data_IF_696644283187
#
_entry.id   IF_696644283187
#
_cell.length_a   1.000
_cell.length_b   1.000
_cell.length_c   1.000
_cell.angle_alpha   90.00
_cell.angle_beta   90.00
_cell.angle_gamma   90.00
#
_symmetry.space_group_name_H-M   'P 1'
#
loop_
_entity.id
_entity.type
_entity.pdbx_description
1 polymer ?
#
# COMPACT_ATOMS: atom_id res chain seq x y z
N UNK A 1 31.10 -2.71 -58.19
CA UNK A 1 29.49 -2.60 -57.78
C UNK A 1 30.19 -2.54 -56.12
N UNK A 2 29.70 -1.42 -55.36
CA UNK A 2 30.17 -1.35 -54.05
C UNK A 2 28.82 -1.77 -53.52
N UNK A 3 28.35 -2.46 -52.97
CA UNK A 3 26.88 -2.94 -52.39
C UNK A 3 27.16 -1.90 -50.73
N UNK A 4 26.43 -0.80 -50.43
CA UNK A 4 26.04 -0.14 -48.97
C UNK A 4 25.14 -1.30 -48.08
N UNK A 5 25.86 -1.97 -47.19
CA UNK A 5 25.06 -2.48 -45.78
C UNK A 5 24.24 -1.23 -45.20
N UNK A 6 23.38 -1.51 -44.87
CA UNK A 6 22.24 -0.20 -44.29
C UNK A 6 22.77 -0.30 -42.57
N UNK A 7 22.98 1.26 -42.32
CA UNK A 7 23.50 1.18 -40.56
C UNK A 7 22.27 1.05 -39.87
N UNK A 8 22.22 -0.20 -39.08
CA UNK A 8 21.04 -0.29 -38.20
C UNK A 8 21.86 0.53 -37.20
N UNK A 9 20.71 2.03 -36.80
CA UNK A 9 20.53 2.50 -35.93
C UNK A 9 20.12 1.86 -35.13
N UNK A 10 20.73 2.02 -33.80
CA UNK A 10 20.85 1.36 -32.14
C UNK A 10 20.20 2.71 -31.87
N UNK A 11 18.53 2.31 -31.71
CA UNK A 11 18.06 3.45 -30.48
C UNK A 11 18.57 3.67 -29.24
N UNK A 12 19.18 4.79 -28.67
CA UNK A 12 19.90 4.64 -27.82
C UNK A 12 19.03 3.78 -26.39
N UNK A 13 19.64 2.93 -25.62
CA UNK A 13 18.98 2.77 -24.22
C UNK A 13 18.58 3.86 -23.64
N UNK A 14 17.35 4.55 -23.49
CA UNK A 14 16.87 5.09 -22.35
C UNK A 14 16.85 4.12 -21.21
N UNK A 15 17.85 4.23 -20.68
CA UNK A 15 17.91 3.58 -19.43
C UNK A 15 16.55 4.10 -18.46
N UNK A 16 15.97 3.02 -17.79
CA UNK A 16 14.37 2.94 -17.52
C UNK A 16 14.90 3.38 -15.94
N UNK A 17 14.63 4.26 -15.40
CA UNK A 17 14.62 5.24 -14.13
C UNK A 17 14.70 3.93 -13.28
N UNK A 18 15.98 4.03 -12.45
CA UNK A 18 15.62 2.75 -10.76
C UNK A 18 14.66 3.17 -10.02
N UNK A 19 13.72 1.99 -9.62
CA UNK A 19 13.40 2.18 -8.41
C UNK A 19 13.58 3.24 -7.39
N UNK A 20 13.21 4.40 -6.71
CA UNK A 20 13.67 4.33 -5.65
C UNK A 20 13.26 4.59 -4.36
N UNK A 21 13.82 3.96 -3.47
CA UNK A 21 13.38 4.02 -2.53
C UNK A 21 14.72 4.00 -1.45
N UNK A 22 13.90 4.32 -0.53
CA UNK A 22 15.11 4.90 0.93
C UNK A 22 14.39 4.35 2.26
N UNK A 23 15.50 3.76 3.17
CA UNK A 23 15.29 3.53 4.58
C UNK A 23 16.18 3.93 5.26
N UNK A 24 15.44 3.91 6.96
CA UNK A 24 16.41 4.84 7.58
C UNK A 24 17.57 3.61 7.91
N UNK A 25 18.96 4.02 8.64
CA UNK A 25 19.92 3.19 9.10
C UNK A 25 19.45 2.28 9.83
N UNK A 26 20.53 1.72 10.00
CA UNK A 26 20.19 0.21 11.18
C UNK A 26 20.48 0.56 12.78
N UNK A 27 21.33 1.75 12.93
CA UNK A 27 22.05 2.47 14.21
C UNK A 27 20.23 3.03 14.36
N UNK A 28 19.81 3.90 13.97
CA UNK A 28 18.43 4.60 13.82
C UNK A 28 17.42 3.83 14.31
N UNK A 29 17.39 2.54 13.36
CA UNK A 29 16.68 1.43 13.33
C UNK A 29 16.68 0.96 15.07
N UNK A 30 17.70 0.55 15.01
CA UNK A 30 17.53 0.02 16.56
C UNK A 30 17.38 1.13 17.54
N UNK A 31 17.09 2.04 17.58
CA UNK A 31 17.30 3.39 18.58
C UNK A 31 15.46 3.22 18.82
N UNK A 32 14.55 3.57 17.28
CA UNK A 32 13.17 3.72 17.33
C UNK A 32 12.31 2.44 17.94
N UNK A 33 13.45 1.16 17.67
CA UNK A 33 12.20 -0.07 18.13
C UNK A 33 12.21 0.16 20.08
N UNK A 34 13.02 0.35 20.65
CA UNK A 34 13.06 0.42 22.08
C UNK A 34 11.83 0.79 22.67
N UNK A 35 11.76 2.02 21.43
CA UNK A 35 9.88 2.57 22.28
C UNK A 35 8.78 2.81 21.78
N UNK A 36 8.93 1.69 20.57
CA UNK A 36 7.70 1.34 19.92
C UNK A 36 6.80 0.12 20.97
N UNK A 37 5.64 0.03 21.16
CA UNK A 37 5.06 -1.11 21.99
C UNK A 37 4.81 -2.62 20.77
N UNK A 38 4.72 -3.43 21.88
CA UNK A 38 4.67 -4.63 21.55
C UNK A 38 3.20 -4.54 20.58
N UNK A 39 3.37 -5.43 19.53
CA UNK A 39 2.26 -5.80 18.57
C UNK A 39 0.88 -6.05 19.09
N UNK A 40 1.09 -6.93 20.11
CA UNK A 40 0.13 -7.43 20.82
C UNK A 40 -0.72 -6.16 21.64
N UNK A 41 -0.34 -5.22 22.22
CA UNK A 41 -1.30 -4.54 22.48
C UNK A 41 -2.05 -4.12 21.34
N UNK A 42 -2.20 -4.22 19.77
CA UNK A 42 -3.43 -3.44 19.44
C UNK A 42 -4.66 -4.59 19.39
N UNK A 43 -4.24 -5.65 20.69
CA UNK A 43 -5.54 -7.25 20.28
C UNK A 43 -6.73 -5.71 21.63
N UNK A 44 -6.22 -5.50 22.39
CA UNK A 44 -6.60 -4.23 23.67
C UNK A 44 -7.15 -3.08 23.39
N UNK A 45 -6.15 -2.57 22.42
CA UNK A 45 -5.97 -1.14 22.40
C UNK A 45 -5.47 -0.87 20.86
N UNK A 46 -7.00 -1.41 20.01
CA UNK A 46 -6.63 -1.18 18.22
C UNK A 46 -6.89 0.20 17.59
N UNK A 47 -6.47 0.45 16.87
CA UNK A 47 -6.51 1.98 16.11
C UNK A 47 -7.86 2.25 15.57
N UNK A 48 -7.98 3.24 16.10
CA UNK A 48 -9.88 3.55 15.35
C UNK A 48 -9.32 4.56 13.79
N UNK A 49 -8.22 4.48 13.68
CA UNK A 49 -7.89 5.25 12.76
C UNK A 49 -7.79 4.66 10.97
N UNK A 50 -8.78 4.65 10.04
CA UNK A 50 -8.12 3.81 9.04
C UNK A 50 -7.36 4.88 8.04
N UNK A 51 -6.89 4.20 7.49
CA UNK A 51 -5.80 4.90 6.48
C UNK A 51 -5.69 6.05 5.36
N UNK A 52 -7.09 5.69 5.20
CA UNK A 52 -7.84 6.56 4.68
C UNK A 52 -9.17 6.97 5.17
N UNK A 53 -10.20 8.27 4.39
CA UNK A 53 -11.68 8.62 4.85
C UNK A 53 -12.23 7.29 3.77
N UNK A 54 -13.44 6.75 4.68
CA UNK A 54 -14.19 5.86 3.73
C UNK A 54 -15.34 6.82 2.59
N UNK A 55 -15.66 7.55 2.41
CA UNK A 55 -16.37 8.15 1.83
C UNK A 55 -15.76 8.81 0.56
N UNK A 56 -14.59 8.70 0.27
CA UNK A 56 -13.89 8.80 -0.72
C UNK A 56 -13.57 7.16 -1.18
N UNK A 57 -13.66 6.22 -1.11
CA UNK A 57 -13.63 4.59 -1.18
C UNK A 57 -14.93 4.15 -1.95
N UNK A 58 -14.40 3.63 -3.15
CA UNK A 58 -15.37 2.94 -4.23
C UNK A 58 -15.91 1.66 -3.76
N UNK A 59 -14.61 0.81 -3.75
CA UNK A 59 -14.15 -0.55 -2.69
C UNK A 59 -13.04 -0.56 -2.38
N UNK A 60 -13.28 -2.45 -1.58
CA UNK A 60 -11.76 -3.10 -1.08
C UNK A 60 -12.40 -4.32 -0.71
N UNK A 61 -11.59 -4.63 0.05
CA UNK A 61 -11.24 -6.04 0.59
C UNK A 61 -10.35 -6.19 1.91
N UNK A 62 -10.48 -7.13 2.20
CA UNK A 62 -8.86 -7.52 3.75
C UNK A 62 -8.19 -7.90 3.00
N UNK A 63 -7.19 -8.54 3.91
CA UNK A 63 -6.31 -9.40 3.52
C UNK A 63 -6.98 -11.08 3.92
N UNK A 64 -6.53 -11.52 2.74
CA UNK A 64 -6.83 -13.07 2.44
C UNK A 64 -5.57 -13.56 2.23
N UNK A 65 -5.70 -14.19 3.29
CA UNK A 65 -4.37 -15.35 3.77
C UNK A 65 -4.87 -17.21 2.99
N UNK A 66 -3.43 -17.44 2.87
CA UNK A 66 -3.35 -18.61 2.46
C UNK A 66 -3.97 -19.88 2.71
N UNK A 67 -4.94 -19.55 3.41
CA UNK A 67 -5.87 -20.86 4.07
C UNK A 67 -7.24 -20.74 2.91
N UNK A 68 -7.34 -19.35 2.30
CA UNK A 68 -8.54 -19.10 1.42
C UNK A 68 -8.39 -19.63 0.42
N UNK A 69 -9.80 -20.17 -0.50
CA UNK A 69 -9.58 -21.03 -1.40
C UNK A 69 -8.97 -19.86 -2.97
N UNK A 70 -8.95 -18.59 -2.63
CA UNK A 70 -8.44 -17.68 -3.57
C UNK A 70 -7.28 -16.00 -2.59
N UNK A 71 -6.59 -16.79 -2.24
CA UNK A 71 -5.38 -16.39 -1.00
C UNK A 71 -5.19 -14.63 -1.99
N UNK A 72 -5.21 -13.44 -1.43
CA UNK A 72 -4.80 -11.89 -1.81
C UNK A 72 -3.98 -11.61 -0.60
N UNK A 73 -2.44 -11.51 -0.60
CA UNK A 73 -1.60 -11.26 0.46
C UNK A 73 -2.09 -9.42 0.28
N UNK A 74 -2.58 -9.30 0.82
CA UNK A 74 -2.65 -7.68 1.68
C UNK A 74 -4.13 -6.91 1.46
N UNK A 75 -4.70 -6.25 2.03
CA UNK A 75 -5.75 -5.30 1.41
C UNK A 75 -5.78 -4.38 0.89
N UNK A 76 -6.86 -3.94 0.05
CA UNK A 76 -7.07 -3.14 -1.05
C UNK A 76 -8.46 -2.16 -0.60
N UNK A 77 -7.60 -0.57 -0.75
CA UNK A 77 -9.04 0.35 -0.64
C UNK A 77 -8.78 0.60 -1.99
N UNK A 78 -10.17 0.95 -3.41
CA UNK A 78 -10.11 1.70 -4.18
C UNK A 78 -10.85 2.76 -4.27
N UNK A 79 -10.43 3.86 -4.88
CA UNK A 79 -11.02 5.26 -4.64
C UNK A 79 -12.38 5.16 -5.45
N UNK A 80 -12.91 6.40 -5.41
CA UNK A 80 -14.00 7.39 -6.11
C UNK A 80 -12.85 7.90 -7.01
N UNK A 81 -13.04 8.14 -8.55
CA UNK A 81 -12.74 8.49 -9.08
C UNK A 81 -12.90 10.35 -9.04
N UNK A 82 -12.55 11.39 -8.99
CA UNK A 82 -12.45 12.72 -9.01
C UNK A 82 -13.32 13.25 -9.71
N UNK A 83 -14.58 13.98 -10.11
CA UNK A 83 -15.67 14.62 -10.47
C UNK A 83 -14.88 15.68 -11.25
N UNK A 84 -14.16 16.26 -10.86
CA UNK A 84 -13.00 17.78 -11.23
C UNK A 84 -12.24 17.14 -12.16
N UNK A 85 -11.29 17.92 -13.38
CA UNK A 85 -9.91 17.59 -13.89
C UNK A 85 -9.43 18.12 -12.49
N UNK A 86 -8.36 17.37 -12.54
CA UNK A 86 -7.09 17.71 -11.82
C UNK A 86 -6.88 19.05 -11.06
N UNK A 87 -6.48 19.04 -9.61
CA UNK A 87 -5.82 20.38 -9.40
C UNK A 87 -4.18 20.30 -9.53
N UNK A 88 -3.66 21.07 -9.56
CA UNK A 88 -2.44 21.11 -8.88
C UNK A 88 -2.37 21.10 -7.44
N UNK A 89 -3.10 21.47 -6.69
CA UNK A 89 -3.36 21.14 -5.19
C UNK A 89 -3.29 19.74 -4.71
N UNK A 90 -1.84 19.68 -3.93
CA UNK A 90 -1.76 17.92 -3.67
C UNK A 90 -2.96 18.18 -2.75
N UNK A 91 -3.36 19.39 -1.73
CA UNK A 91 -4.41 18.96 -0.72
C UNK A 91 -5.38 18.26 -1.03
N UNK A 92 -6.01 18.87 -2.26
CA UNK A 92 -7.31 18.42 -2.53
C UNK A 92 -7.45 16.78 -3.15
N UNK A 93 -6.23 15.87 -3.18
CA UNK A 93 -6.32 14.52 -3.49
C UNK A 93 -6.29 13.78 -1.89
N UNK A 94 -7.07 12.63 -2.22
CA UNK A 94 -7.73 12.02 -1.10
C UNK A 94 -6.52 11.91 0.12
N UNK A 95 -6.98 12.33 1.70
CA UNK A 95 -5.79 12.11 2.16
C UNK A 95 -5.08 10.53 2.44
N UNK A 96 -4.09 10.32 3.17
CA UNK A 96 -3.55 9.11 3.68
C UNK A 96 -2.75 9.34 4.81
N UNK A 97 -3.58 8.63 6.18
CA UNK A 97 -3.43 8.67 7.47
C UNK A 97 -2.46 7.97 7.83
N UNK A 98 -1.73 8.15 8.75
CA UNK A 98 -0.93 7.06 9.86
C UNK A 98 -2.32 6.55 10.69
N UNK A 99 -2.20 5.05 10.42
CA UNK A 99 -2.76 4.29 11.08
C UNK A 99 -2.54 4.01 12.35
N UNK A 100 -1.43 4.41 13.01
CA UNK A 100 -0.88 4.29 14.46
C UNK A 100 0.00 5.61 14.77
N UNK A 101 0.32 5.92 15.96
CA UNK A 101 1.59 6.78 16.23
C UNK A 101 2.97 5.82 16.10
N UNK A 102 3.87 6.24 15.22
CA UNK A 102 5.52 5.36 15.18
C UNK A 102 6.25 6.21 13.99
N UNK A 103 7.43 5.77 13.55
CA UNK A 103 8.33 6.40 12.92
C UNK A 103 7.90 5.96 11.41
N UNK A 104 7.98 6.75 10.36
CA UNK A 104 8.12 6.82 8.92
C UNK A 104 9.59 5.68 8.81
N UNK A 105 9.75 4.98 8.48
CA UNK A 105 11.67 4.14 8.08
C UNK A 105 11.68 3.51 6.96
N UNK A 106 10.82 4.04 5.75
CA UNK A 106 10.75 3.54 4.78
C UNK A 106 9.79 4.57 3.67
N UNK A 107 10.64 5.17 2.95
CA UNK A 107 9.55 5.83 1.63
C UNK A 107 10.03 5.28 0.50
N UNK A 108 9.05 4.51 -0.19
CA UNK A 108 9.07 4.23 -2.01
C UNK A 108 8.68 5.57 -2.64
N UNK A 109 9.85 6.74 -3.66
CA UNK A 109 9.06 7.38 -4.35
C UNK A 109 8.68 7.26 -5.52
N UNK A 110 9.63 5.79 -6.33
CA UNK A 110 9.15 5.48 -7.61
C UNK A 110 9.44 4.71 -7.43
N UNK A 111 8.92 3.23 -7.58
CA UNK A 111 8.72 2.33 -7.61
C UNK A 111 8.02 1.36 -8.93
N UNK A 112 8.63 0.98 -9.92
CA UNK A 112 8.05 0.45 -11.15
C UNK A 112 7.40 -1.19 -10.50
N UNK A 113 6.19 -1.79 -11.16
CA UNK A 113 5.81 -2.79 -11.09
C UNK A 113 6.17 -3.45 -12.01
N UNK A 114 5.97 -4.94 -12.46
CA UNK A 114 5.52 -5.93 -13.06
C UNK A 114 4.44 -5.59 -14.77
N UNK A 115 4.85 -4.75 -15.81
CA UNK A 115 3.62 -4.42 -16.42
C UNK A 115 2.63 -5.65 -16.67
N UNK A 116 1.38 -4.84 -17.16
CA UNK A 116 0.58 -5.61 -17.07
C UNK A 116 -0.54 -5.27 -18.20
N UNK A 117 -0.98 -6.03 -18.98
CA UNK A 117 -1.97 -5.43 -20.05
C UNK A 117 -3.32 -4.74 -19.51
N UNK A 118 -3.52 -3.04 -19.90
CA UNK A 118 -3.98 -2.66 -19.44
C UNK A 118 -5.36 -2.51 -20.75
N UNK A 119 -6.08 -2.67 -20.33
CA UNK A 119 -7.62 -2.19 -21.42
C UNK A 119 -7.75 -1.11 -21.24
N UNK A 120 -7.56 -0.61 -20.54
CA UNK A 120 -7.96 1.48 -21.00
C UNK A 120 -7.03 2.28 -21.94
N UNK A 121 -6.25 1.72 -22.36
CA UNK A 121 -4.88 2.11 -22.99
C UNK A 121 -4.35 0.74 -24.36
N UNK A 122 -5.25 -0.08 -24.28
CA UNK A 122 -4.69 -0.81 -25.63
C UNK A 122 -3.43 -1.85 -25.35
N UNK A 123 -2.52 -1.69 -24.04
CA UNK A 123 -1.38 -2.13 -24.39
C UNK A 123 -0.55 -2.70 -22.87
N UNK A 124 0.18 -3.42 -22.47
CA UNK A 124 0.97 -3.86 -21.68
C UNK A 124 1.62 -1.96 -21.07
N UNK A 125 1.18 -1.91 -19.68
CA UNK A 125 1.77 -0.48 -19.35
C UNK A 125 2.47 -1.24 -17.32
N UNK A 126 3.80 -0.97 -17.24
CA UNK A 126 4.22 -0.90 -15.77
C UNK A 126 3.35 0.30 -15.08
N UNK A 127 2.86 -0.51 -13.59
CA UNK A 127 2.27 0.88 -12.99
C UNK A 127 3.32 1.19 -11.99
N UNK A 128 3.92 2.66 -12.08
CA UNK A 128 4.60 3.07 -10.83
C UNK A 128 3.69 3.79 -9.80
N UNK A 129 4.06 3.51 -8.78
CA UNK A 129 3.84 3.45 -7.44
C UNK A 129 4.75 4.30 -6.59
N UNK A 130 4.65 5.09 -5.81
CA UNK A 130 4.76 5.16 -4.23
C UNK A 130 4.28 4.35 -3.16
N UNK A 131 4.75 5.10 -1.67
CA UNK A 131 4.62 3.91 -0.63
C UNK A 131 5.54 5.06 0.50
N UNK A 132 4.67 3.99 1.92
CA UNK A 132 4.89 4.71 2.94
C UNK A 132 5.51 3.20 3.68
N UNK A 133 6.40 3.49 4.27
CA UNK A 133 6.35 2.05 5.72
C UNK A 133 6.97 2.39 7.13
N UNK A 134 5.87 3.05 7.72
CA UNK A 134 5.24 3.49 9.17
C UNK A 134 5.37 2.15 10.06
N UNK A 135 6.54 2.06 10.92
CA UNK A 135 6.88 1.17 11.74
C UNK A 135 6.67 1.76 12.94
N UNK A 136 5.35 0.96 13.67
CA UNK A 136 4.84 1.13 14.92
C UNK A 136 4.56 0.67 15.70
N UNK A 137 5.14 -0.67 16.09
CA UNK A 137 5.11 -1.42 16.87
C UNK A 137 6.38 -2.63 16.75
N UNK A 138 6.61 -3.23 17.65
CA UNK A 138 7.67 -4.82 17.59
C UNK A 138 6.61 -5.90 17.61
N UNK A 139 7.54 -7.14 17.42
CA UNK A 139 7.85 -8.32 17.63
C UNK A 139 8.98 -8.99 18.54
N UNK A 140 9.06 -8.88 19.77
CA UNK A 140 10.79 -9.31 20.70
C UNK A 140 11.62 -7.48 19.18
N UNK A 141 12.16 -7.91 19.01
CA UNK A 141 13.25 -7.06 18.79
C UNK A 141 13.10 -6.80 17.43
N UNK A 142 12.10 -6.87 16.61
CA UNK A 142 11.73 -7.18 14.92
C UNK A 142 11.17 -5.85 15.09
N UNK A 143 11.10 -5.11 14.46
CA UNK A 143 9.87 -4.30 13.69
C UNK A 143 8.90 -4.70 13.17
N UNK A 144 7.77 -3.92 13.35
CA UNK A 144 6.36 -4.59 12.75
C UNK A 144 5.53 -2.94 12.06
N UNK A 145 5.86 -2.52 10.70
CA UNK A 145 5.83 -2.03 9.85
C UNK A 145 4.44 -1.96 8.84
N UNK A 146 3.33 -1.06 8.60
CA UNK A 146 2.53 -1.25 8.24
C UNK A 146 2.88 -0.01 7.07
N UNK A 147 2.75 -0.95 5.66
CA UNK A 147 2.93 -0.86 4.52
C UNK A 147 2.18 -0.10 3.33
N UNK A 148 1.77 1.10 3.09
CA UNK A 148 1.20 1.72 2.48
C UNK A 148 1.97 1.58 0.85
N UNK A 149 1.39 0.39 -0.08
CA UNK A 149 1.45 0.48 -1.27
C UNK A 149 0.65 1.16 -2.78
N UNK A 150 1.36 2.40 -2.49
CA UNK A 150 0.54 3.73 -3.38
C UNK A 150 0.23 3.57 -5.06
N UNK A 151 -0.68 3.41 -5.39
CA UNK A 151 -0.87 2.47 -7.09
C UNK A 151 -1.74 3.10 -7.73
N UNK A 152 -1.30 4.15 -8.12
CA UNK A 152 -2.32 5.30 -9.36
C UNK A 152 -2.53 4.72 -10.79
N UNK A 153 -1.64 3.44 -11.30
CA UNK A 153 -2.15 2.81 -12.05
C UNK A 153 -1.45 3.44 -13.37
N UNK A 154 -0.46 4.53 -13.41
CA UNK A 154 -0.24 5.22 -14.23
C UNK A 154 1.75 5.12 -13.93
N UNK A 155 2.15 5.33 -14.79
CA UNK A 155 3.52 5.45 -15.50
C UNK A 155 4.05 7.02 -15.72
N UNK A 156 4.39 7.57 -14.47
CA UNK A 156 5.05 9.21 -15.35
C UNK A 156 6.15 9.22 -15.70
N UNK A 157 6.10 9.75 -16.33
CA UNK A 157 7.53 10.06 -17.54
C UNK A 157 8.49 10.69 -16.70
N UNK A 158 8.27 11.56 -15.65
CA UNK A 158 8.99 12.20 -14.30
C UNK A 158 9.28 11.59 -13.46
N UNK A 159 10.76 10.76 -12.91
CA UNK A 159 10.69 9.98 -12.04
C UNK A 159 10.15 10.42 -10.63
N UNK A 160 10.42 12.43 -10.52
CA UNK A 160 9.99 12.74 -9.52
C UNK A 160 8.21 12.77 -8.63
N UNK A 161 7.62 12.40 -10.19
CA UNK A 161 6.21 12.81 -10.08
C UNK A 161 5.19 12.58 -8.54
N UNK A 162 5.94 11.57 -8.26
CA UNK A 162 5.10 11.34 -7.23
C UNK A 162 5.64 12.19 -5.88
N UNK A 163 6.60 12.82 -5.74
CA UNK A 163 7.56 13.25 -4.05
C UNK A 163 6.52 13.99 -3.77
N UNK A 164 5.83 15.25 -4.48
CA UNK A 164 4.74 15.90 -3.92
C UNK A 164 3.41 15.27 -3.02
N UNK A 165 3.41 14.07 -3.57
CA UNK A 165 2.15 13.22 -2.82
C UNK A 165 2.60 12.82 -1.40
N UNK A 166 4.26 12.79 -0.87
CA UNK A 166 4.85 12.03 0.30
C UNK A 166 4.82 13.33 0.97
N UNK A 167 4.11 13.34 2.06
CA UNK A 167 4.12 14.25 3.11
C UNK A 167 4.87 14.27 4.66
N UNK A 168 5.66 13.57 4.38
CA UNK A 168 6.45 12.85 5.31
C UNK A 168 7.92 12.73 5.06
N UNK A 169 9.29 12.75 6.16
CA UNK A 169 10.36 12.18 5.85
C UNK A 169 10.92 11.33 6.37
N UNK A 170 12.17 10.65 5.91
CA UNK A 170 12.37 9.18 6.90
C UNK A 170 12.75 9.61 8.38
N UNK A 171 12.80 8.92 9.29
CA UNK A 171 12.84 9.00 10.63
C UNK A 171 11.70 9.82 10.93
N UNK A 172 10.81 10.35 10.75
CA UNK A 172 9.87 11.40 11.06
C UNK A 172 8.52 10.38 12.13
N UNK A 173 8.82 11.01 13.41
CA UNK A 173 8.00 10.50 14.04
C UNK A 173 6.71 11.00 13.71
N UNK A 174 5.71 10.54 13.37
CA UNK A 174 4.01 10.48 13.19
C UNK A 174 3.16 9.66 13.69
N UNK A 175 1.78 10.76 14.53
CA UNK A 175 0.82 10.87 15.44
C UNK A 175 -0.44 10.08 14.36
N UNK A 176 -1.31 8.79 15.07
CA UNK A 176 -2.01 8.40 14.61
C UNK A 176 -3.15 9.08 13.86
N UNK A 177 -3.39 9.76 12.80
CA UNK A 177 -4.76 10.04 11.93
C UNK A 177 -3.89 11.60 11.41
N UNK A 178 -2.24 11.48 11.69
CA UNK A 178 -1.55 12.59 10.97
C UNK A 178 -1.59 12.38 9.55
N UNK A 179 -1.97 13.52 8.59
CA UNK A 179 -2.05 12.91 6.75
C UNK A 179 -0.63 13.06 7.08
N UNK A 180 0.02 11.72 5.82
CA UNK A 180 1.36 11.46 6.20
C UNK A 180 1.43 11.20 4.29
N UNK A 181 0.66 11.45 3.00
CA UNK A 181 0.34 11.22 2.15
C UNK A 181 -0.89 11.86 1.48
N UNK A 182 -1.06 11.64 0.03
CA UNK A 182 -1.78 11.59 -1.08
C UNK A 182 -1.99 11.27 -1.96
N UNK A 183 -3.55 10.76 -2.00
CA UNK A 183 -3.72 9.55 -3.22
C UNK A 183 -3.58 10.27 -4.49
N UNK A 184 -2.78 9.72 -5.36
CA UNK A 184 -3.07 10.75 -6.73
C UNK A 184 -4.14 9.80 -7.33
N UNK A 185 -4.55 10.42 -8.04
CA UNK A 185 -5.78 10.19 -9.18
C UNK A 185 -5.38 10.51 -10.35
N UNK A 186 -5.39 9.55 -11.36
CA UNK A 186 -5.13 9.91 -12.59
C UNK A 186 -6.57 10.67 -13.71
N UNK A 187 -5.92 11.82 -14.31
CA UNK A 187 -7.43 12.40 -15.13
C UNK A 187 -8.33 11.36 -15.47
N UNK A 188 -7.63 10.16 -16.32
CA UNK A 188 -8.23 9.02 -17.19
C UNK A 188 -9.56 8.22 -16.17
N UNK A 189 -10.40 8.11 -16.35
CA UNK A 189 -11.75 7.94 -14.88
C UNK A 189 -11.46 6.88 -14.82
N UNK A 190 -10.91 5.18 -16.23
CA UNK A 190 -11.03 4.88 -16.11
C UNK A 190 -9.95 3.60 -15.29
N UNK A 191 -8.40 4.56 -15.40
CA UNK A 191 -7.59 4.50 -14.78
C UNK A 191 -7.61 4.84 -13.59
N UNK A 192 -8.19 5.79 -13.16
CA UNK A 192 -8.79 6.42 -11.24
C UNK A 192 -9.42 5.03 -11.12
N UNK A 193 -10.51 4.16 -11.34
CA UNK A 193 -11.47 3.42 -10.69
C UNK A 193 -10.41 2.01 -10.51
N UNK A 194 -9.41 1.98 -11.07
CA UNK A 194 -8.29 1.13 -10.83
C UNK A 194 -7.07 1.42 -9.77
N UNK A 195 -7.05 2.52 -9.99
CA UNK A 195 -5.92 3.36 -8.42
C UNK A 195 -6.56 2.89 -7.02
N UNK A 196 -5.24 2.45 -6.47
CA UNK A 196 -5.77 1.97 -4.87
C UNK A 196 -4.40 2.06 -4.21
N UNK A 197 -4.46 1.47 -2.87
CA UNK A 197 -3.46 0.83 -1.75
C UNK A 197 -3.37 0.31 -1.68
N UNK A 198 -2.54 -0.78 -1.90
CA UNK A 198 -2.31 -2.06 -1.17
C UNK A 198 -2.13 -1.53 0.37
N UNK A 199 -2.26 -2.34 1.05
CA UNK A 199 -1.78 -2.29 2.44
C UNK A 199 -1.29 -3.76 3.30
N UNK A 200 -0.57 -3.91 4.11
CA UNK A 200 -0.09 -5.07 4.82
C UNK A 200 0.57 -4.43 5.72
N UNK A 201 0.95 -5.81 6.91
CA UNK A 201 1.89 -5.61 8.06
C UNK A 201 3.00 -6.45 7.28
N UNK A 202 4.71 -5.82 7.37
CA UNK A 202 5.88 -6.34 7.32
C UNK A 202 6.35 -6.67 8.50
N UNK A 203 6.93 -8.02 8.99
CA UNK A 203 8.03 -8.14 9.95
C UNK A 203 9.46 -7.70 9.42
N UNK A 204 10.26 -7.59 9.78
CA UNK A 204 11.79 -7.23 9.42
C UNK A 204 12.28 -8.98 9.70
N UNK A 205 13.02 -8.90 9.22
CA UNK A 205 13.76 -10.49 9.09
C UNK A 205 12.89 -11.38 8.35
N UNK A 206 11.72 -10.71 7.47
CA UNK A 206 11.28 -11.52 6.53
C UNK A 206 10.00 -12.17 7.14
N UNK A 207 9.09 -13.28 6.48
CA UNK A 207 8.10 -13.72 6.61
C UNK A 207 6.78 -13.63 6.07
N UNK A 208 7.14 -12.83 4.66
CA UNK A 208 5.87 -12.27 3.93
C UNK A 208 5.12 -11.22 3.98
N UNK A 209 4.19 -10.86 3.75
CA UNK A 209 3.03 -10.07 4.05
C UNK A 209 2.15 -10.51 5.30
N UNK A 210 1.94 -9.81 6.12
CA UNK A 210 0.83 -10.46 7.60
C UNK A 210 0.10 -9.44 7.00
N UNK A 211 -1.07 -9.98 7.90
CA UNK A 211 -2.43 -9.15 8.06
C UNK A 211 -2.51 -8.04 8.71
N UNK A 212 -3.32 -6.84 8.20
CA UNK A 212 -3.00 -5.58 9.01
C UNK A 212 -4.35 -5.43 9.91
N UNK A 213 -4.53 -6.49 10.73
CA UNK A 213 -5.62 -6.64 11.69
C UNK A 213 -5.66 -5.70 13.09
N UNK A 214 -4.92 -4.46 13.09
CA UNK A 214 -4.80 -3.69 14.19
C UNK A 214 -5.89 -2.73 14.51
N UNK A 215 -6.76 -2.87 13.53
CA UNK A 215 -8.08 -1.98 13.81
C UNK A 215 -8.99 -2.20 14.17
N UNK A 216 -9.74 -1.26 15.37
CA UNK A 216 -10.95 -1.66 16.11
C UNK A 216 -12.28 -2.26 15.54
N UNK A 217 -12.93 -2.62 16.10
CA UNK A 217 -14.73 -3.49 15.24
C UNK A 217 -15.69 -2.48 14.79
N UNK A 218 -14.99 -1.01 14.82
CA UNK A 218 -16.29 0.07 14.69
C UNK A 218 -15.92 0.19 13.12
N UNK A 219 -13.64 0.56 13.04
CA UNK A 219 -13.61 0.41 11.67
C UNK A 219 -13.29 -0.16 10.64
N UNK A 220 -13.36 -1.62 10.89
CA UNK A 220 -13.65 -2.85 10.27
C UNK A 220 -14.79 -2.98 9.93
N UNK A 221 -16.09 -2.39 10.55
CA UNK A 221 -17.13 -2.70 10.08
C UNK A 221 -17.84 -1.42 9.17
N UNK A 222 -16.92 -0.92 9.19
CA UNK A 222 -17.12 0.71 8.31
C UNK A 222 -16.63 0.56 7.13
N UNK A 223 -15.67 -0.41 7.19
CA UNK A 223 -15.21 -0.78 6.04
C UNK A 223 -15.64 -1.69 5.26
N UNK A 224 -15.90 -2.60 5.85
CA UNK A 224 -17.06 -4.25 5.27
C UNK A 224 -18.12 -3.29 5.11
N UNK A 225 -18.89 -2.22 5.02
CA UNK A 225 -20.14 -1.92 4.27
C UNK A 225 -19.49 -1.35 2.97
N UNK A 226 -17.91 -0.84 2.76
CA UNK A 226 -17.70 -0.63 1.11
C UNK A 226 -17.31 -2.16 0.26
N UNK A 227 -17.15 -2.86 1.40
CA UNK A 227 -16.43 -4.19 0.34
C UNK A 227 -17.32 -4.75 -0.36
N UNK A 228 -17.07 -4.16 -1.52
CA UNK A 228 -17.53 -4.81 -2.95
C UNK A 228 -16.38 -6.24 -3.55
N UNK A 229 -16.98 -7.31 -2.99
CA UNK A 229 -16.27 -8.41 -3.53
C UNK A 229 -16.30 -8.89 -4.72
N UNK A 230 -15.65 -8.81 -5.44
CA UNK A 230 -15.77 -9.62 -6.98
C UNK A 230 -16.36 -10.36 -6.96
N UNK A 231 -17.50 -10.26 -8.26
CA UNK A 231 -19.00 -11.17 -7.91
C UNK A 231 -19.01 -12.69 -8.42
N UNK A 232 -16.98 -13.60 -8.50
CA UNK A 232 -16.74 -14.26 -8.60
C UNK A 232 -15.87 -14.63 -7.49
N UNK A 233 -15.93 -14.39 -6.15
CA UNK A 233 -14.86 -14.36 -4.95
C UNK A 233 -15.84 -15.97 -4.63
N UNK A 234 -14.89 -16.65 -4.80
CA UNK A 234 -15.51 -18.45 -3.92
C UNK A 234 -15.52 -18.40 -2.59
N UNK A 235 -14.68 -17.27 -1.98
CA UNK A 235 -14.56 -17.22 -0.59
C UNK A 235 -15.57 -15.90 0.06
N UNK A 236 -16.55 -15.66 -0.96
CA UNK A 236 -17.77 -14.65 -0.54
C UNK A 236 -19.16 -15.40 -0.05
N UNK A 237 -19.78 -14.92 1.03
CA UNK A 237 -19.16 -14.03 1.79
C UNK A 237 -18.37 -14.34 2.72
N UNK A 238 -17.10 -12.71 2.90
CA UNK A 238 -16.30 -12.74 3.56
C UNK A 238 -16.90 -12.17 5.42
N UNK A 239 -16.83 -12.35 6.22
CA UNK A 239 -17.22 -11.98 7.59
C UNK A 239 -16.25 -10.39 7.76
N UNK A 240 -17.32 -9.19 8.53
CA UNK A 240 -16.36 -8.04 8.85
C UNK A 240 -15.07 -8.70 9.44
N UNK A 241 -14.24 -8.60 8.80
CA UNK A 241 -12.52 -8.86 9.56
C UNK A 241 -11.21 -8.34 8.85
N UNK A 242 -10.44 -7.80 8.90
CA UNK A 242 -9.53 -7.60 8.32
C UNK A 242 -8.26 -8.33 8.09
N UNK A 243 -8.15 -9.66 8.54
CA UNK A 243 -8.01 -10.57 7.76
C UNK A 243 -8.71 -11.84 8.09
N UNK A 244 -8.68 -12.78 6.60
CA UNK A 244 -9.80 -13.75 6.66
C UNK A 244 -8.60 -15.04 6.24
N UNK A 245 -9.04 -16.08 6.64
CA UNK A 245 -8.43 -18.07 6.31
C UNK A 245 -6.99 -17.21 6.57
N UNK A 246 -6.17 -16.88 7.83
CA UNK A 246 -4.58 -16.73 7.93
C UNK A 246 -3.79 -17.99 8.42
N UNK A 247 -2.91 -18.05 7.69
CA UNK A 247 -1.79 -18.76 8.38
C UNK A 247 -1.25 -18.62 9.54
N UNK A 248 -0.36 -19.25 9.90
CA UNK A 248 0.28 -19.11 11.55
C UNK A 248 0.88 -17.58 11.40
N UNK A 249 2.12 -17.86 10.29
CA UNK A 249 2.84 -16.36 9.78
C UNK A 249 2.32 -14.80 9.48
N UNK A 250 0.67 -15.15 8.85
CA UNK A 250 0.29 -14.35 8.38
C UNK A 250 -0.66 -13.21 9.47
N UNK A 251 -0.77 -13.83 10.64
CA UNK A 251 -1.34 -13.71 11.67
C UNK A 251 -0.10 -13.03 12.82
N UNK A 252 -0.67 -11.27 12.77
CA UNK A 252 0.25 -10.23 13.51
C UNK A 252 0.28 -10.29 15.01
N UNK A 253 -0.05 -11.11 15.64
CA UNK A 253 -0.13 -11.39 16.87
C UNK A 253 0.35 -12.46 18.02
N UNK A 254 -0.05 -13.46 17.17
CA UNK A 254 0.60 -14.52 17.40
C UNK A 254 0.73 -15.89 16.16
N UNK A 255 1.67 -16.96 16.53
CA UNK A 255 2.25 -17.76 15.17
C UNK A 255 1.45 -19.07 15.00
N UNK A 256 -0.14 -18.49 14.78
CA UNK A 256 -1.45 -19.63 15.25
C UNK A 256 -2.32 -18.83 13.69
N UNK A 257 -2.69 -19.81 13.02
CA UNK A 257 -3.95 -20.26 12.24
C UNK A 257 -5.07 -19.59 12.76
N UNK A 258 -5.81 -19.11 11.78
CA UNK A 258 -6.84 -18.61 12.52
C UNK A 258 -8.03 -17.94 11.10
N UNK A 259 -9.11 -18.30 11.76
CA UNK A 259 -10.33 -17.72 10.16
C UNK A 259 -10.51 -16.23 10.01
N UNK A 260 -10.53 -15.68 11.01
CA UNK A 260 -10.52 -13.90 10.93
C UNK A 260 -10.03 -13.21 12.43
N UNK A 261 -9.42 -12.48 11.82
CA UNK A 261 -8.93 -11.27 12.83
C UNK A 261 -9.80 -9.81 12.61
#
# INVERSE_FOLDING_TARGET
MLGILPLICQSADEQEPANRSLSIDSKLRQSILKDLPAIQIFKTTPSSRFLVDLDVVSRGHPYIGRRAERPHTGGHVYFNPLDKKQTRDVSEYPPIYAVADGVITRIDYSFELRPMFERALGRDVANRRYGIGLTFAREQERGVTFHYSIEPFVRPKDPDFYDQFILVKLGQKVRKGEVIARMYLPENQELAKKSHIHFNLIREGGGGFISPSIFNTATVRAFHKQWNLFPNNPDAPIPPCMGYKLAPDENPFERTAIDRL
#
